data_IF_050749337831
#
_entry.id   IF_050749337831
#
_cell.length_a   1.000
_cell.length_b   1.000
_cell.length_c   1.000
_cell.angle_alpha   90.00
_cell.angle_beta   90.00
_cell.angle_gamma   90.00
#
_symmetry.space_group_name_H-M   'P 1'
#
loop_
_entity.id
_entity.type
_entity.pdbx_description
1 polymer ?
#
# COMPACT_ATOMS: atom_id res chain seq x y z
N UNK A 1 11.88 2.96 9.23
CA UNK A 1 12.47 4.47 10.15
C UNK A 1 11.49 5.28 9.78
N UNK A 2 11.28 5.35 11.22
CA UNK A 2 9.74 5.94 11.56
C UNK A 2 10.44 7.49 11.71
N UNK A 3 11.52 7.73 12.79
CA UNK A 3 12.72 8.83 12.84
C UNK A 3 12.97 9.46 11.71
N UNK A 4 13.66 8.63 10.62
CA UNK A 4 13.79 9.50 9.28
C UNK A 4 13.11 10.00 8.50
N UNK A 5 11.89 9.62 8.35
CA UNK A 5 10.42 10.20 8.31
C UNK A 5 9.70 11.26 9.05
N UNK A 6 9.68 11.40 10.43
CA UNK A 6 9.68 12.73 11.05
C UNK A 6 10.63 13.96 10.55
N UNK A 7 12.28 13.34 10.28
CA UNK A 7 13.06 14.73 10.16
C UNK A 7 12.74 15.32 8.79
N UNK A 8 12.41 14.40 7.91
CA UNK A 8 11.95 14.53 6.59
C UNK A 8 10.43 15.89 6.33
N UNK A 9 9.97 15.19 6.95
CA UNK A 9 8.75 16.23 7.33
C UNK A 9 8.87 17.07 7.93
N UNK A 10 9.56 17.37 8.96
CA UNK A 10 10.27 18.68 9.94
C UNK A 10 11.01 19.73 9.10
N UNK A 11 11.76 18.93 8.25
CA UNK A 11 12.44 19.55 7.25
C UNK A 11 11.72 20.37 6.04
N UNK A 12 10.55 19.54 5.55
CA UNK A 12 9.67 19.84 4.80
C UNK A 12 9.26 21.54 5.51
N UNK A 13 8.68 20.93 6.31
CA UNK A 13 7.69 22.16 7.10
C UNK A 13 8.41 23.12 7.00
N UNK A 14 10.06 22.99 7.85
CA UNK A 14 10.56 24.43 8.30
C UNK A 14 11.07 25.04 6.81
N UNK A 15 11.24 24.71 5.77
CA UNK A 15 11.55 25.80 4.16
C UNK A 15 10.29 25.98 4.24
N UNK A 16 8.77 25.46 4.20
CA UNK A 16 7.67 26.55 4.75
C UNK A 16 7.77 28.03 5.39
N UNK A 17 7.93 27.43 6.70
CA UNK A 17 8.47 28.65 7.76
C UNK A 17 9.71 29.43 7.71
N UNK A 18 10.57 29.22 6.76
CA UNK A 18 11.72 30.33 6.83
C UNK A 18 10.99 30.79 5.33
N UNK A 19 10.10 30.35 4.35
CA UNK A 19 9.55 31.27 3.51
C UNK A 19 8.55 32.32 4.12
N UNK A 20 7.53 32.10 5.51
CA UNK A 20 6.95 33.07 5.92
C UNK A 20 5.34 32.98 5.47
N UNK A 21 5.13 31.93 4.90
CA UNK A 21 3.84 31.62 4.16
C UNK A 21 3.00 31.06 5.80
N UNK A 22 2.00 32.01 5.48
CA UNK A 22 0.57 31.75 6.06
C UNK A 22 -0.10 30.22 6.36
N UNK A 23 0.05 29.16 6.95
CA UNK A 23 -0.35 27.98 6.44
C UNK A 23 -1.36 27.95 7.86
N UNK A 24 -2.59 27.90 7.05
CA UNK A 24 -3.66 27.40 8.03
C UNK A 24 -4.09 25.89 8.33
N UNK A 25 -3.47 25.23 7.61
CA UNK A 25 -3.95 23.67 8.16
C UNK A 25 -2.70 22.94 7.66
N UNK A 26 -2.49 21.88 8.34
CA UNK A 26 -1.54 20.46 7.61
C UNK A 26 -2.39 19.13 7.93
N UNK A 27 -2.11 18.39 7.09
CA UNK A 27 -2.53 16.73 7.02
C UNK A 27 -1.40 15.97 6.91
N UNK A 28 -1.86 14.86 6.83
CA UNK A 28 -0.54 13.84 6.28
C UNK A 28 -1.66 12.71 5.16
N UNK A 29 -1.55 12.43 4.27
CA UNK A 29 -1.60 11.55 3.20
C UNK A 29 -0.77 10.64 3.50
N UNK A 30 -0.92 8.91 3.33
CA UNK A 30 0.07 7.69 3.46
C UNK A 30 -0.38 6.33 2.85
N UNK A 31 0.76 5.28 2.30
CA UNK A 31 0.13 4.14 2.04
C UNK A 31 -0.72 3.40 2.95
N UNK A 32 -1.32 2.26 2.80
CA UNK A 32 -2.26 1.72 3.62
C UNK A 32 -1.67 0.86 4.81
N UNK A 33 -2.23 0.12 5.27
CA UNK A 33 -2.38 -0.83 6.12
C UNK A 33 -1.58 -1.17 7.63
N UNK A 34 -0.25 -0.20 7.63
CA UNK A 34 0.70 -0.37 8.23
C UNK A 34 0.42 0.59 9.49
N UNK A 35 0.57 0.04 10.74
CA UNK A 35 0.53 0.69 11.77
C UNK A 35 1.63 0.81 13.09
N UNK A 36 1.35 1.61 13.90
CA UNK A 36 2.59 2.24 15.24
C UNK A 36 2.00 1.93 16.06
N UNK A 37 2.37 1.08 17.04
CA UNK A 37 2.30 0.82 18.36
C UNK A 37 2.30 2.41 19.07
N UNK A 38 0.95 2.81 19.49
CA UNK A 38 1.20 4.16 20.84
C UNK A 38 1.63 3.86 22.14
N UNK A 39 2.31 4.06 22.89
CA UNK A 39 2.25 3.25 24.44
C UNK A 39 1.52 4.41 25.51
N UNK A 40 1.48 4.51 26.61
CA UNK A 40 1.19 6.05 27.43
C UNK A 40 1.88 7.21 27.54
N UNK A 41 3.22 7.31 26.86
CA UNK A 41 4.05 8.31 26.95
C UNK A 41 3.80 9.13 25.42
N UNK A 42 2.96 8.50 24.56
CA UNK A 42 2.91 9.23 23.59
C UNK A 42 4.22 8.94 22.21
N UNK A 43 4.92 7.99 22.64
CA UNK A 43 6.02 7.87 22.07
C UNK A 43 5.92 6.57 21.38
N UNK A 44 6.37 6.35 19.55
CA UNK A 44 6.08 5.12 19.03
C UNK A 44 7.11 3.98 19.97
N UNK A 45 6.65 2.75 20.63
CA UNK A 45 7.04 1.59 20.86
C UNK A 45 8.14 1.37 19.80
N UNK A 46 7.68 1.43 18.50
CA UNK A 46 9.22 0.62 17.72
C UNK A 46 8.54 1.60 16.39
N UNK A 47 9.72 1.23 15.71
CA UNK A 47 9.36 1.25 14.02
C UNK A 47 8.24 0.58 13.62
N UNK A 48 7.63 0.79 12.97
CA UNK A 48 5.79 -0.04 12.55
C UNK A 48 7.26 -1.11 11.44
N UNK A 49 6.35 -2.11 11.29
CA UNK A 49 6.85 -3.43 10.28
C UNK A 49 5.83 -3.22 9.10
N UNK A 50 6.50 -3.33 7.96
CA UNK A 50 6.60 -3.36 6.92
C UNK A 50 5.20 -4.14 6.13
N UNK A 51 4.62 -3.47 5.28
CA UNK A 51 3.63 -4.56 4.52
C UNK A 51 3.81 -5.79 4.11
N UNK A 52 5.11 -6.07 3.22
CA UNK A 52 5.85 -6.80 2.98
C UNK A 52 6.65 -7.59 3.82
N UNK A 53 6.45 -7.40 5.65
CA UNK A 53 7.03 -8.72 6.24
C UNK A 53 6.42 -10.02 5.75
N UNK A 54 7.48 -10.94 5.90
CA UNK A 54 7.14 -12.46 5.82
C UNK A 54 6.21 -13.25 6.66
N UNK A 55 5.99 -12.86 7.72
CA UNK A 55 4.83 -12.70 8.66
C UNK A 55 3.80 -12.78 8.55
N UNK A 56 3.24 -12.06 7.57
CA UNK A 56 1.75 -11.96 7.22
C UNK A 56 1.11 -13.26 6.39
N UNK A 57 2.25 -13.72 6.11
CA UNK A 57 2.02 -15.00 5.16
C UNK A 57 1.72 -16.30 5.94
N UNK A 58 2.46 -16.14 7.02
CA UNK A 58 2.33 -17.35 8.57
C UNK A 58 0.83 -17.08 9.21
N UNK A 59 0.52 -15.79 9.45
CA UNK A 59 -0.86 -15.27 9.80
C UNK A 59 -1.83 -15.27 9.18
N UNK A 60 -1.56 -15.06 7.46
CA UNK A 60 -3.09 -15.47 6.63
C UNK A 60 -3.78 -16.80 6.91
N UNK A 61 -3.75 -17.97 6.78
CA UNK A 61 -4.21 -19.07 6.59
C UNK A 61 -4.96 -19.44 7.83
N UNK A 62 -4.11 -19.10 9.51
CA UNK A 62 -4.47 -19.06 10.29
C UNK A 62 -6.00 -17.99 10.52
N UNK A 63 -6.01 -17.50 10.60
CA UNK A 63 -6.92 -16.36 10.29
C UNK A 63 -8.26 -16.62 9.61
N UNK A 64 -7.58 -17.14 8.52
CA UNK A 64 -8.83 -17.40 7.05
C UNK A 64 -9.47 -18.93 7.96
N UNK A 65 -8.96 -19.93 8.81
CA UNK A 65 -9.11 -20.91 9.36
C UNK A 65 -9.87 -20.55 10.54
N UNK A 66 -9.69 -19.76 11.06
CA UNK A 66 -10.66 -19.33 12.47
C UNK A 66 -11.72 -18.55 12.21
N UNK A 67 -11.81 -17.81 11.28
CA UNK A 67 -12.99 -16.84 11.07
C UNK A 67 -13.80 -17.03 10.17
N UNK A 68 -13.04 -17.33 8.76
CA UNK A 68 -13.73 -17.33 7.41
C UNK A 68 -13.89 -16.22 6.64
N UNK A 69 -13.31 -16.61 5.00
CA UNK A 69 -13.00 -15.80 4.33
C UNK A 69 -14.72 -15.15 4.02
N UNK A 70 -15.71 -16.16 4.03
CA UNK A 70 -16.97 -15.00 3.44
C UNK A 70 -17.57 -13.98 5.33
N UNK A 71 -17.21 -14.58 5.91
CA UNK A 71 -17.44 -13.58 7.60
C UNK A 71 -16.64 -12.31 7.41
N UNK A 72 -15.41 -12.46 6.75
CA UNK A 72 -14.61 -11.16 6.90
C UNK A 72 -14.95 -10.74 5.97
N UNK A 73 -14.99 -11.20 4.90
CA UNK A 73 -15.64 -10.25 3.57
C UNK A 73 -17.13 -9.54 4.00
N UNK A 74 -17.94 -9.79 4.22
CA UNK A 74 -19.40 -9.89 4.52
C UNK A 74 -19.41 -8.58 5.11
N UNK A 75 -18.15 -8.52 6.60
CA UNK A 75 -18.06 -7.55 7.11
C UNK A 75 -16.92 -6.50 7.29
N UNK A 76 -16.30 -6.72 6.15
CA UNK A 76 -15.02 -5.78 5.98
C UNK A 76 -14.93 -5.19 4.56
N UNK A 77 -15.41 -5.69 3.12
CA UNK A 77 -15.63 -5.64 2.05
C UNK A 77 -14.28 -5.52 1.49
N UNK A 78 -13.34 -5.86 1.81
CA UNK A 78 -11.92 -6.01 1.31
C UNK A 78 -11.46 -7.15 0.50
N UNK A 79 -10.81 -7.02 -0.67
CA UNK A 79 -10.29 -8.11 -1.10
C UNK A 79 -8.99 -8.17 -0.10
N UNK A 80 -9.06 -9.90 -0.08
CA UNK A 80 -8.10 -10.30 1.49
C UNK A 80 -6.29 -10.18 0.38
N UNK A 81 -5.62 -10.19 0.89
CA UNK A 81 -3.95 -9.65 1.32
C UNK A 81 -3.25 -10.21 2.19
N UNK A 82 -2.53 -10.93 1.96
CA UNK A 82 -2.05 -11.33 3.42
C UNK A 82 -1.56 -9.84 4.18
N UNK A 83 -1.04 -9.16 3.63
CA UNK A 83 -0.50 -7.73 4.53
C UNK A 83 -1.61 -6.87 5.17
N UNK A 84 -3.00 -7.28 4.69
CA UNK A 84 -3.68 -6.24 5.45
C UNK A 84 -3.61 -6.24 6.89
N UNK A 85 -3.66 -4.93 7.40
CA UNK A 85 -3.65 -4.57 9.07
C UNK A 85 -4.31 -6.17 9.88
N UNK A 86 -5.27 -6.67 9.62
CA UNK A 86 -5.92 -8.13 10.00
C UNK A 86 -5.27 -9.07 10.54
N UNK A 87 -4.16 -9.78 9.20
CA UNK A 87 -3.19 -10.60 9.56
C UNK A 87 -1.72 -9.89 9.86
N UNK A 88 -1.72 -8.71 9.77
CA UNK A 88 -0.25 -7.97 10.31
C UNK A 88 -0.69 -7.92 11.95
N UNK A 89 -1.58 -7.82 12.74
CA UNK A 89 -1.95 -7.74 13.81
C UNK A 89 -2.31 -9.20 14.77
N UNK A 90 -2.69 -10.23 13.49
CA UNK A 90 -2.95 -11.39 14.38
C UNK A 90 -1.21 -12.28 13.85
N UNK A 91 -0.29 -11.62 13.16
CA UNK A 91 0.69 -12.16 13.12
C UNK A 91 1.81 -11.59 14.40
N UNK A 92 1.49 -10.06 14.74
CA UNK A 92 1.71 -9.65 16.45
C UNK A 92 0.83 -10.44 17.69
N UNK A 93 0.75 -11.03 17.50
CA UNK A 93 -0.97 -11.92 18.62
C UNK A 93 -0.16 -12.67 18.71
N UNK A 94 0.48 -13.59 17.29
CA UNK A 94 1.21 -15.24 17.71
C UNK A 94 2.62 -15.07 17.98
N UNK A 95 3.30 -13.90 17.79
CA UNK A 95 4.65 -13.84 17.69
C UNK A 95 4.49 -13.32 19.44
N UNK A 96 3.57 -13.07 19.98
CA UNK A 96 3.45 -12.46 21.47
C UNK A 96 4.30 -11.06 21.40
N UNK A 97 4.21 -10.01 20.57
CA UNK A 97 5.07 -9.17 20.77
C UNK A 97 4.64 -7.88 22.11
N UNK A 98 5.72 -7.86 22.50
CA UNK A 98 6.09 -6.96 23.50
C UNK A 98 5.23 -5.31 23.50
N UNK A 99 5.15 -4.79 22.63
CA UNK A 99 4.45 -3.73 22.14
C UNK A 99 3.08 -3.34 22.78
N UNK A 100 2.45 -5.14 22.13
CA UNK A 100 0.69 -4.34 21.70
C UNK A 100 0.01 -4.61 23.48
N UNK A 101 0.52 -5.47 24.66
CA UNK A 101 0.18 -5.14 25.99
C UNK A 101 0.41 -3.84 26.58
N UNK A 102 1.93 -3.11 25.76
CA UNK A 102 2.07 -1.66 26.36
C UNK A 102 1.77 -0.75 25.55
N UNK A 103 0.64 -0.85 24.86
CA UNK A 103 0.05 0.18 24.15
C UNK A 103 -1.13 0.65 24.12
N UNK A 104 -1.50 1.83 24.07
CA UNK A 104 -2.88 2.01 24.13
C UNK A 104 -3.45 2.48 23.71
N UNK A 105 -2.90 2.57 22.10
CA UNK A 105 -3.32 3.00 20.69
C UNK A 105 -2.75 2.28 19.58
N UNK A 106 -3.19 1.85 18.50
CA UNK A 106 -2.03 1.90 17.14
C UNK A 106 -2.88 3.34 16.29
N UNK A 107 -2.18 3.45 15.37
CA UNK A 107 -2.10 4.59 14.52
C UNK A 107 -1.84 4.72 13.41
N UNK A 108 -2.42 4.39 12.11
CA UNK A 108 -1.96 4.06 10.95
C UNK A 108 -0.78 5.08 10.18
N UNK A 109 -0.36 5.04 9.38
CA UNK A 109 0.96 5.49 8.91
C UNK A 109 0.58 7.31 9.18
N UNK A 110 -0.60 7.85 8.16
CA UNK A 110 -1.32 9.05 7.97
C UNK A 110 -1.38 9.54 9.55
N UNK A 111 -2.16 8.98 10.04
CA UNK A 111 -2.73 9.09 11.31
C UNK A 111 -1.32 9.17 12.13
N UNK A 112 -0.61 8.68 12.28
CA UNK A 112 -0.13 8.97 13.75
C UNK A 112 1.29 10.19 13.13
N UNK A 113 0.99 10.44 11.90
CA UNK A 113 1.69 11.85 11.47
C UNK A 113 1.62 12.33 11.77
N UNK A 114 0.12 12.83 11.61
CA UNK A 114 -0.86 13.70 12.39
C UNK A 114 -1.00 13.87 13.88
N UNK A 115 -0.93 12.86 14.02
CA UNK A 115 -0.92 12.88 15.53
C UNK A 115 0.88 13.45 16.48
N UNK A 116 1.93 13.21 15.26
CA UNK A 116 2.96 13.56 15.69
C UNK A 116 2.88 15.09 15.31
N UNK A 117 2.45 15.74 14.91
CA UNK A 117 2.56 17.39 13.93
C UNK A 117 1.48 17.99 15.11
N UNK A 118 0.75 17.16 16.43
CA UNK A 118 0.24 17.86 17.15
C UNK A 118 -1.43 17.66 17.49
N UNK A 119 -1.73 17.18 16.20
CA UNK A 119 -2.95 16.27 16.41
C UNK A 119 -3.61 15.14 17.44
N UNK A 120 -4.86 15.36 18.17
CA UNK A 120 -5.40 13.80 19.37
C UNK A 120 -4.96 13.05 18.04
N UNK A 121 -5.29 11.59 18.45
CA UNK A 121 -5.09 10.43 18.26
C UNK A 121 -6.63 9.61 17.53
N UNK A 122 -6.50 9.78 16.20
CA UNK A 122 -7.94 9.36 15.48
C UNK A 122 -7.38 8.39 14.77
N UNK A 123 -8.64 7.78 13.93
CA UNK A 123 -8.45 7.17 12.54
C UNK A 123 -9.19 7.67 11.52
N UNK A 124 -8.45 8.25 10.62
CA UNK A 124 -9.00 8.85 9.72
C UNK A 124 -9.75 7.46 8.65
N UNK A 125 -11.13 8.02 8.17
CA UNK A 125 -12.04 6.74 7.83
C UNK A 125 -11.69 6.47 6.15
N UNK A 126 -10.67 6.55 5.46
CA UNK A 126 -10.36 6.32 4.20
C UNK A 126 -9.19 5.31 4.32
N UNK A 127 -8.64 6.02 5.32
CA UNK A 127 -7.14 5.01 6.10
C UNK A 127 -7.67 3.77 6.41
N UNK A 128 -8.52 3.69 7.70
CA UNK A 128 -9.41 2.93 8.33
C UNK A 128 -9.70 2.02 7.53
N UNK A 129 -10.35 2.11 6.44
CA UNK A 129 -10.99 1.07 5.38
C UNK A 129 -10.03 0.41 4.86
N UNK A 130 -8.84 0.39 5.19
CA UNK A 130 -7.56 -0.71 4.21
C UNK A 130 -7.35 -1.87 5.22
N UNK A 131 -7.87 -1.38 6.49
CA UNK A 131 -7.17 -2.28 7.51
C UNK A 131 -8.22 -3.66 7.31
N UNK A 132 -8.79 -4.02 7.28
CA UNK A 132 -10.11 -5.13 7.20
C UNK A 132 -10.40 -5.32 8.64
N UNK A 133 -10.22 -4.22 9.39
CA UNK A 133 -11.03 -4.07 11.00
C UNK A 133 -12.15 -3.51 10.57
N UNK A 134 -12.68 -2.26 9.57
CA UNK A 134 -13.55 -1.24 9.58
C UNK A 134 -15.05 -1.72 8.66
N UNK A 135 -15.92 -2.00 9.22
CA UNK A 135 -17.22 -2.18 8.71
C UNK A 135 -18.02 -1.37 8.04
N UNK A 136 -17.67 -1.08 6.50
CA UNK A 136 -18.46 -0.16 5.54
C UNK A 136 -19.76 0.20 5.82
N UNK A 137 -20.88 -0.88 6.49
CA UNK A 137 -22.27 -0.38 5.82
C UNK A 137 -22.73 0.18 7.37
N UNK A 138 -21.53 0.04 8.97
CA UNK A 138 -22.04 0.31 10.06
C UNK A 138 -20.80 1.41 10.41
N UNK A 139 -20.40 1.68 9.50
CA UNK A 139 -18.81 2.64 9.70
C UNK A 139 -18.10 2.98 10.92
N UNK A 140 -18.00 2.04 11.29
CA UNK A 140 -17.33 1.69 12.59
C UNK A 140 -16.37 0.26 12.56
N UNK A 141 -15.21 0.37 13.48
CA UNK A 141 -14.42 -0.75 13.82
C UNK A 141 -15.86 -2.37 14.05
N UNK A 142 -15.43 -2.88 13.19
CA UNK A 142 -16.07 -4.61 13.58
C UNK A 142 -15.74 -5.26 14.65
N UNK A 143 -15.16 -4.77 15.77
CA UNK A 143 -14.95 -5.11 17.08
C UNK A 143 -15.15 -6.64 16.99
N UNK A 144 -16.35 -6.97 17.32
CA UNK A 144 -16.30 -8.19 17.12
C UNK A 144 -15.92 -9.42 16.29
N UNK A 145 -15.74 -9.10 15.09
CA UNK A 145 -14.70 -9.75 14.33
C UNK A 145 -13.31 -9.93 15.18
N UNK A 146 -13.00 -8.81 15.71
CA UNK A 146 -11.34 -8.44 15.84
C UNK A 146 -11.13 -9.38 17.00
N UNK A 147 -12.03 -8.81 18.01
CA UNK A 147 -12.05 -10.00 19.24
C UNK A 147 -11.70 -11.19 19.24
N UNK A 148 -12.29 -12.12 18.12
CA UNK A 148 -12.51 -13.34 17.48
C UNK A 148 -11.04 -13.43 17.07
N UNK A 149 -10.77 -12.42 16.28
CA UNK A 149 -9.38 -12.68 15.84
C UNK A 149 -8.09 -13.06 16.83
N UNK A 150 -8.70 -12.14 17.90
CA UNK A 150 -7.84 -12.19 19.62
C UNK A 150 -6.79 -10.38 18.88
N UNK A 151 -7.62 -10.15 18.32
CA UNK A 151 -7.00 -8.41 18.84
C UNK A 151 -7.47 -7.52 19.79
N UNK A 152 -6.45 -6.76 20.51
CA UNK A 152 -7.39 -6.20 21.79
C UNK A 152 -8.03 -4.70 21.48
N UNK A 153 -9.10 -4.99 21.20
CA UNK A 153 -10.14 -4.13 20.42
C UNK A 153 -10.07 -2.60 21.44
N UNK A 154 -9.86 -2.57 22.69
CA UNK A 154 -9.29 -1.14 23.22
C UNK A 154 -8.40 -0.58 22.37
N UNK A 155 -7.31 -0.85 21.71
CA UNK A 155 -5.95 -0.41 20.73
C UNK A 155 -6.65 0.27 19.61
N UNK A 156 -8.01 0.73 19.53
CA UNK A 156 -8.21 0.92 18.38
C UNK A 156 -9.05 2.57 18.58
N UNK A 157 -8.20 3.37 17.61
CA UNK A 157 -8.86 4.76 18.09
C UNK A 157 -10.38 5.27 17.74
N UNK A 158 -10.70 6.51 17.90
CA UNK A 158 -11.92 6.77 17.34
C UNK A 158 -11.79 6.93 15.91
N UNK A 159 -12.85 6.42 14.80
CA UNK A 159 -12.43 6.46 13.74
C UNK A 159 -13.16 7.73 13.79
N UNK A 160 -12.36 9.13 12.54
CA UNK A 160 -13.07 10.33 12.26
C UNK A 160 -13.22 10.91 10.67
N UNK A 161 -14.30 11.51 9.94
CA UNK A 161 -14.66 11.43 8.66
C UNK A 161 -13.19 12.21 8.11
N UNK A 162 -13.13 12.91 6.79
CA UNK A 162 -11.90 13.63 6.08
C UNK A 162 -12.44 14.36 6.50
N UNK A 163 -11.47 16.03 6.54
CA UNK A 163 -11.80 17.01 6.87
C UNK A 163 -11.80 17.52 8.44
N UNK A 164 -11.87 16.41 9.35
CA UNK A 164 -11.91 16.30 11.16
C UNK A 164 -10.73 17.55 11.38
N UNK A 165 -10.74 18.14 12.31
CA UNK A 165 -10.10 19.09 12.70
C UNK A 165 -9.50 18.11 14.06
N UNK A 166 -8.24 18.10 14.12
CA UNK A 166 -7.75 17.08 15.23
C UNK A 166 -7.20 17.98 16.71
N UNK A 167 -6.83 19.02 15.92
CA UNK A 167 -6.10 19.72 16.99
C UNK A 167 -5.04 21.22 16.35
N UNK A 168 -4.16 21.75 16.54
CA UNK A 168 -3.17 22.60 16.59
C UNK A 168 -1.84 22.16 16.38
N UNK A 169 -1.01 22.20 15.45
CA UNK A 169 0.50 21.96 15.53
C UNK A 169 1.01 22.32 17.34
N UNK A 170 2.05 21.43 17.13
CA UNK A 170 2.53 21.05 18.61
C UNK A 170 3.51 22.59 18.64
N UNK A 171 3.53 23.02 19.93
CA UNK A 171 4.11 24.20 19.90
C UNK A 171 5.43 23.75 20.03
N UNK A 172 6.25 22.88 20.13
CA UNK A 172 7.57 22.24 20.24
C UNK A 172 7.70 22.30 18.23
N UNK A 173 6.89 21.63 17.62
CA UNK A 173 7.20 21.58 16.08
C UNK A 173 6.87 23.32 15.42
N UNK A 174 6.03 23.89 15.92
CA UNK A 174 5.71 25.31 15.35
C UNK A 174 7.09 26.37 15.64
N UNK A 175 7.42 26.20 16.77
CA UNK A 175 8.66 26.96 17.26
C UNK A 175 9.87 26.29 16.40
N UNK A 176 10.52 24.98 16.49
CA UNK A 176 11.36 24.52 15.42
C UNK A 176 11.46 24.76 13.62
N UNK A 177 10.27 24.56 13.47
CA UNK A 177 9.72 24.77 11.86
C UNK A 177 9.25 25.95 11.43
N UNK A 178 8.94 27.11 12.14
CA UNK A 178 8.63 28.49 12.27
C UNK A 178 7.03 28.66 11.73
N UNK A 179 6.37 27.70 11.60
CA UNK A 179 5.06 27.33 11.63
C UNK A 179 4.22 28.28 12.30
N UNK A 180 3.29 28.37 12.26
CA UNK A 180 2.39 29.32 12.95
C UNK A 180 1.78 28.41 14.10
N UNK A 181 1.80 28.71 15.37
CA UNK A 181 1.17 28.26 16.51
C UNK A 181 -0.43 28.11 16.28
N UNK A 182 -1.19 28.78 15.63
CA UNK A 182 -2.48 28.80 14.51
C UNK A 182 -2.80 27.93 13.68
N UNK A 183 -1.82 27.21 13.22
CA UNK A 183 -1.83 26.18 12.18
C UNK A 183 -2.77 24.85 12.78
N UNK A 184 -3.67 24.80 11.93
CA UNK A 184 -4.69 23.41 12.35
C UNK A 184 -4.09 22.02 12.17
N UNK A 185 -4.39 21.24 12.52
CA UNK A 185 -4.39 19.88 12.06
C UNK A 185 -5.50 19.03 11.87
N UNK A 186 -5.55 18.53 10.56
CA UNK A 186 -6.93 18.33 9.96
C UNK A 186 -6.70 17.11 9.56
N UNK A 187 -7.37 15.44 9.76
CA UNK A 187 -7.60 14.56 8.95
C UNK A 187 -8.34 14.63 7.71
N UNK A 188 -6.92 14.68 6.47
CA UNK A 188 -7.97 15.15 4.81
C UNK A 188 -8.65 13.16 4.41
N UNK A 189 -7.96 13.26 3.39
CA UNK A 189 -8.31 11.85 3.13
C UNK A 189 -7.16 10.59 3.35
N UNK A 190 -6.85 10.51 4.56
CA UNK A 190 -5.17 10.05 5.11
C UNK A 190 -4.89 8.78 4.39
N UNK A 191 -5.73 8.02 3.47
CA UNK A 191 -4.92 7.14 2.35
C UNK A 191 -4.57 7.65 1.05
N UNK A 192 -3.66 7.68 0.55
CA UNK A 192 -2.83 8.78 -0.53
C UNK A 192 -3.62 7.83 -1.95
N UNK A 193 -4.28 6.92 -2.54
CA UNK A 193 -5.37 6.42 -2.99
C UNK A 193 -6.69 6.96 -3.14
N UNK A 194 -7.28 7.56 -1.68
CA UNK A 194 -8.33 7.78 -1.48
C UNK A 194 -8.22 9.71 -1.80
N UNK A 195 -7.40 9.79 -1.76
CA UNK A 195 -6.62 11.19 -1.78
C UNK A 195 -6.28 11.66 -3.63
N UNK A 196 -5.89 10.87 -4.33
CA UNK A 196 -5.74 10.93 -5.25
C UNK A 196 -7.09 10.74 -6.05
N UNK A 197 -7.90 10.03 -5.71
CA UNK A 197 -9.33 9.80 -6.69
C UNK A 197 -9.86 11.14 -5.96
N UNK A 198 -9.71 11.34 -4.96
CA UNK A 198 -10.71 12.96 -4.69
C UNK A 198 -9.93 14.43 -5.46
N UNK A 199 -9.15 13.67 -5.67
CA UNK A 199 -8.10 14.85 -6.68
C UNK A 199 -8.60 15.01 -7.81
N UNK A 200 -9.00 13.57 -8.84
CA UNK A 200 -9.39 13.69 -10.02
C UNK A 200 -10.80 14.36 -10.27
N UNK A 201 -10.16 15.34 -11.23
CA UNK A 201 -11.28 15.98 -12.26
C UNK A 201 -12.51 15.22 -12.38
N UNK A 202 -12.98 14.07 -11.93
CA UNK A 202 -14.08 13.70 -12.82
C UNK A 202 -15.08 14.18 -12.70
N UNK A 203 -16.22 14.40 -13.40
CA UNK A 203 -17.73 14.76 -13.68
C UNK A 203 -18.16 13.43 -13.67
N UNK A 204 -20.35 13.76 -13.16
CA UNK A 204 -20.75 12.62 -13.73
C UNK A 204 -20.37 11.30 -12.44
N UNK A 205 -21.24 10.52 -12.80
CA UNK A 205 -21.50 9.02 -11.89
C UNK A 205 -20.63 8.09 -12.96
N UNK A 206 -20.43 7.90 -14.06
CA UNK A 206 -20.20 6.90 -14.83
C UNK A 206 -18.29 7.33 -15.56
N UNK A 207 -17.74 7.13 -14.17
CA UNK A 207 -15.70 7.61 -14.23
C UNK A 207 -15.18 6.38 -13.61
N UNK A 208 -14.31 5.74 -14.13
CA UNK A 208 -13.22 5.10 -13.75
C UNK A 208 -11.91 5.72 -13.41
N UNK A 209 -10.90 5.23 -12.24
CA UNK A 209 -10.21 5.94 -12.17
C UNK A 209 -8.61 4.64 -12.35
N UNK A 210 -7.72 4.92 -12.63
CA UNK A 210 -6.81 4.18 -12.86
C UNK A 210 -5.18 5.21 -12.44
N UNK A 211 -4.98 4.80 -10.97
CA UNK A 211 -4.20 5.00 -9.86
C UNK A 211 -2.76 4.20 -10.32
N UNK A 212 -2.07 4.83 -11.29
CA UNK A 212 -0.75 3.60 -11.41
C UNK A 212 0.72 4.22 -11.05
N UNK A 213 0.77 3.49 -10.11
CA UNK A 213 2.38 3.57 -9.46
C UNK A 213 3.08 1.96 -9.31
N UNK A 214 3.63 2.06 -8.30
CA UNK A 214 4.31 0.36 -7.67
C UNK A 214 3.29 -0.74 -8.53
N UNK A 215 2.04 0.15 -7.34
CA UNK A 215 0.90 -0.83 -7.68
C UNK A 215 -0.35 0.02 -8.65
N UNK A 216 -1.21 -0.46 -9.39
CA UNK A 216 -2.04 -0.51 -10.22
C UNK A 216 -3.45 -0.50 -9.48
N UNK A 217 -4.42 0.99 -9.07
CA UNK A 217 -5.52 0.81 -8.60
C UNK A 217 -6.38 1.01 -9.78
N UNK A 218 -7.44 -0.22 -10.36
CA UNK A 218 -8.73 0.17 -11.04
C UNK A 218 -10.02 0.51 -10.61
N UNK A 219 -10.32 1.34 -10.51
CA UNK A 219 -11.53 1.37 -9.49
C UNK A 219 -12.51 2.27 -10.06
N UNK A 220 -13.81 2.20 -9.62
CA UNK A 220 -14.71 3.50 -9.40
C UNK A 220 -15.25 3.57 -8.50
N UNK A 221 -16.22 4.90 -8.09
CA UNK A 221 -16.42 5.31 -6.99
C UNK A 221 -18.27 5.30 -7.20
N UNK A 222 -18.12 4.50 -5.76
CA UNK A 222 -20.11 4.79 -5.54
C UNK A 222 -20.39 4.82 -4.11
N UNK A 223 -21.68 4.85 -4.15
CA UNK A 223 -22.30 5.18 -2.52
C UNK A 223 -22.24 4.47 -1.57
N UNK A 224 -22.33 3.13 -1.98
CA UNK A 224 -22.10 2.03 -0.68
C UNK A 224 -21.45 0.70 -1.63
N UNK A 225 -21.31 0.19 -0.42
CA UNK A 225 -20.22 -0.95 -0.48
C UNK A 225 -21.15 -2.16 -1.27
N UNK A 226 -20.18 -2.70 -2.32
CA UNK A 226 -20.57 -3.95 -2.71
C UNK A 226 -20.35 -5.60 -2.01
N UNK A 227 -20.78 -6.08 -1.19
CA UNK A 227 -20.97 -7.42 -0.88
C UNK A 227 -21.17 -8.45 -1.08
N UNK A 228 -21.17 -8.80 -2.40
CA UNK A 228 -22.49 -9.31 -2.99
C UNK A 228 -21.02 -10.91 -3.08
N UNK A 229 -21.20 -12.00 -3.71
CA UNK A 229 -20.29 -13.58 -3.69
C UNK A 229 -19.37 -13.11 -5.16
N UNK A 230 -20.09 -12.12 -5.63
CA UNK A 230 -19.19 -12.00 -7.28
C UNK A 230 -17.93 -11.31 -6.82
N UNK A 231 -18.06 -10.01 -6.14
CA UNK A 231 -17.09 -9.21 -5.41
C UNK A 231 -15.64 -9.76 -4.43
N UNK A 232 -16.21 -11.04 -3.86
CA UNK A 232 -15.29 -11.59 -2.90
C UNK A 232 -14.60 -12.88 -3.80
N UNK A 233 -15.37 -13.29 -5.24
CA UNK A 233 -15.25 -14.25 -6.60
C UNK A 233 -13.71 -13.62 -7.19
N UNK A 234 -13.97 -12.03 -7.36
CA UNK A 234 -13.66 -11.10 -8.37
C UNK A 234 -12.09 -10.62 -7.49
N UNK A 235 -12.23 -10.86 -6.09
CA UNK A 235 -11.13 -9.82 -5.58
C UNK A 235 -11.13 -8.45 -5.66
N UNK A 236 -12.51 -8.13 -5.90
CA UNK A 236 -13.03 -6.86 -5.45
C UNK A 236 -12.23 -6.39 -4.04
N UNK A 237 -12.30 -4.97 -3.92
CA UNK A 237 -11.95 -3.87 -2.53
C UNK A 237 -13.19 -3.04 -2.38
N UNK A 238 -13.83 -2.89 -1.52
CA UNK A 238 -14.57 -2.00 -1.13
C UNK A 238 -13.85 -0.82 -0.21
N UNK A 239 -12.83 -0.15 0.19
CA UNK A 239 -12.06 1.09 0.42
C UNK A 239 -13.44 2.56 0.74
N UNK A 240 -13.37 3.21 1.43
CA UNK A 240 -13.77 4.35 1.66
C UNK A 240 -12.81 5.65 1.09
N UNK A 241 -13.54 6.20 0.37
CA UNK A 241 -13.13 7.73 -0.57
C UNK A 241 -13.87 8.99 0.46
N UNK A 242 -13.46 10.10 -0.25
CA UNK A 242 -13.89 11.32 0.59
C UNK A 242 -15.11 11.04 0.70
N UNK A 243 -16.04 11.99 1.19
CA UNK A 243 -17.57 12.35 1.83
C UNK A 243 -18.32 10.68 1.79
N UNK A 244 -17.14 9.73 2.13
CA UNK A 244 -17.87 8.19 2.43
C UNK A 244 -18.63 7.55 1.08
N UNK A 245 -17.72 7.98 0.40
CA UNK A 245 -18.27 7.31 -1.08
C UNK A 245 -16.96 6.04 -0.97
N UNK A 246 -17.27 4.91 -1.91
CA UNK A 246 -16.94 3.72 -1.72
C UNK A 246 -16.10 3.40 -2.88
N UNK A 247 -14.58 3.24 -2.73
CA UNK A 247 -13.83 2.59 -3.81
C UNK A 247 -13.80 1.63 -3.77
N UNK A 248 -14.61 0.86 -4.99
CA UNK A 248 -14.62 -0.48 -5.32
C UNK A 248 -13.54 -0.51 -6.57
N UNK A 249 -12.53 -1.51 -6.48
CA UNK A 249 -11.73 -1.24 -6.97
C UNK A 249 -11.23 -2.79 -7.07
N UNK A 250 -9.70 -3.00 -7.86
CA UNK A 250 -9.04 -4.35 -8.11
C UNK A 250 -7.44 -3.93 -7.79
N UNK A 251 -6.66 -4.27 -7.19
CA UNK A 251 -5.16 -3.93 -6.75
C UNK A 251 -4.60 -5.09 -8.29
N UNK A 252 -3.87 -4.39 -9.17
CA UNK A 252 -3.40 -5.21 -10.14
C UNK A 252 -1.49 -4.81 -9.88
N UNK A 253 -0.64 -5.89 -9.97
CA UNK A 253 0.46 -5.39 -10.06
C UNK A 253 0.84 -4.06 -11.25
N UNK A 254 1.25 -3.12 -10.67
CA UNK A 254 1.41 -1.73 -11.81
C UNK A 254 3.13 -1.77 -12.33
N UNK A 255 3.07 -0.85 -12.23
CA UNK A 255 4.86 -0.63 -12.39
C UNK A 255 6.16 -1.10 -12.20
N UNK A 256 5.25 -1.74 -10.91
CA UNK A 256 6.12 -2.72 -10.23
C UNK A 256 6.81 -3.79 -11.11
N UNK A 257 6.00 -4.60 -11.84
CA UNK A 257 6.96 -5.18 -12.82
C UNK A 257 8.16 -4.44 -13.74
N UNK A 258 7.83 -3.44 -14.24
CA UNK A 258 8.80 -2.77 -14.81
C UNK A 258 10.15 -2.49 -14.30
N UNK A 259 9.73 -1.97 -12.82
CA UNK A 259 10.59 -1.32 -11.97
C UNK A 259 11.60 -3.35 -11.32
N UNK A 260 11.06 -4.50 -11.40
CA UNK A 260 11.86 -5.38 -10.83
C UNK A 260 12.07 -5.81 -11.93
N UNK A 261 11.56 -6.28 -13.52
CA UNK A 261 12.82 -6.17 -14.72
C UNK A 261 13.97 -5.07 -14.23
N UNK A 262 13.90 -3.73 -14.53
CA UNK A 262 14.99 -3.27 -14.68
C UNK A 262 16.06 -3.39 -13.51
N UNK A 263 15.97 -3.86 -12.75
CA UNK A 263 16.69 -4.51 -11.75
C UNK A 263 17.39 -5.58 -11.81
N UNK A 264 16.45 -6.62 -12.36
CA UNK A 264 17.04 -7.41 -13.50
C UNK A 264 18.19 -7.41 -13.86
N UNK A 265 17.85 -6.49 -15.37
CA UNK A 265 18.85 -6.34 -15.94
C UNK A 265 19.80 -5.42 -15.16
N UNK A 266 19.68 -4.53 -14.66
CA UNK A 266 21.07 -4.18 -13.70
C UNK A 266 22.03 -5.36 -13.33
N UNK A 267 21.31 -6.08 -12.46
CA UNK A 267 21.91 -7.19 -11.86
C UNK A 267 22.73 -8.04 -13.29
N UNK A 268 22.74 -7.91 -13.93
CA UNK A 268 23.09 -8.48 -15.30
C UNK A 268 24.31 -8.00 -15.92
N UNK A 269 24.80 -6.58 -15.56
CA UNK A 269 25.17 -5.57 -16.35
C UNK A 269 24.62 -4.82 -17.27
N UNK A 270 23.60 -5.06 -17.47
CA UNK A 270 22.73 -4.44 -18.37
C UNK A 270 21.61 -3.10 -17.64
N UNK A 271 22.23 -2.18 -16.91
CA UNK A 271 21.29 -1.00 -16.52
C UNK A 271 21.12 0.01 -17.61
N UNK A 272 19.54 0.11 -17.55
CA UNK A 272 18.53 0.88 -18.60
C UNK A 272 18.22 1.92 -17.92
N UNK A 273 17.54 3.13 -18.26
CA UNK A 273 16.79 4.48 -18.02
C UNK A 273 15.29 3.61 -18.39
N UNK A 274 14.32 4.44 -18.06
CA UNK A 274 12.72 4.02 -18.66
C UNK A 274 12.82 4.77 -19.64
N UNK A 275 13.28 5.51 -20.24
CA UNK A 275 13.46 5.80 -21.48
C UNK A 275 13.75 4.98 -22.53
N UNK A 276 14.95 4.23 -22.14
CA UNK A 276 15.59 3.47 -22.70
C UNK A 276 14.36 2.34 -22.97
N UNK A 277 13.96 1.70 -21.92
CA UNK A 277 13.22 0.72 -21.83
C UNK A 277 11.36 0.45 -22.29
N UNK A 278 11.16 1.93 -22.13
CA UNK A 278 10.14 2.10 -23.19
C UNK A 278 10.06 2.23 -24.52
N UNK A 279 11.55 2.57 -25.61
CA UNK A 279 11.69 2.44 -26.51
C UNK A 279 11.31 1.00 -26.70
N UNK A 280 12.62 0.20 -26.40
CA UNK A 280 12.93 -1.02 -27.06
C UNK A 280 11.61 -1.47 -26.39
N UNK A 281 10.40 -1.46 -25.35
CA UNK A 281 9.00 -1.94 -25.44
C UNK A 281 8.26 -1.59 -26.66
N UNK A 282 8.62 -0.39 -26.99
CA UNK A 282 7.58 0.05 -28.25
C UNK A 282 8.21 -0.88 -30.02
N UNK A 283 9.69 -1.31 -29.91
CA UNK A 283 10.22 -1.69 -30.97
C UNK A 283 10.10 -3.56 -30.90
N UNK A 284 9.66 -3.77 -29.91
CA UNK A 284 9.20 -5.30 -29.78
C UNK A 284 8.05 -5.63 -30.30
N UNK A 285 7.85 -7.21 -30.62
CA UNK A 285 6.89 -7.89 -31.20
C UNK A 285 5.72 -7.62 -29.81
N UNK A 286 4.33 -6.60 -30.63
CA UNK A 286 3.02 -5.92 -29.52
C UNK A 286 2.96 -7.88 -29.28
N UNK A 287 2.06 -7.74 -28.07
CA UNK A 287 1.06 -8.60 -27.17
C UNK A 287 2.29 -10.33 -27.80
N UNK A 288 3.26 -10.74 -27.62
CA UNK A 288 4.36 -11.75 -27.67
C UNK A 288 3.96 -12.36 -26.00
N UNK A 289 3.68 -11.60 -25.07
CA UNK A 289 3.41 -12.27 -23.88
C UNK A 289 2.30 -11.52 -23.12
N UNK A 290 0.91 -11.97 -23.00
CA UNK A 290 0.15 -11.96 -21.97
C UNK A 290 0.22 -12.39 -20.89
N UNK A 291 0.39 -11.36 -19.81
CA UNK A 291 0.49 -11.65 -18.01
C UNK A 291 -0.76 -11.32 -17.62
N UNK A 292 -1.34 -12.65 -16.71
CA UNK A 292 -2.51 -12.60 -15.67
C UNK A 292 -1.74 -11.34 -14.51
N UNK A 293 -2.17 -9.82 -14.62
CA UNK A 293 -1.31 -9.18 -13.32
C UNK A 293 -2.18 -9.19 -12.39
N UNK A 294 -3.23 -10.43 -11.90
CA UNK A 294 -3.53 -10.55 -10.61
C UNK A 294 -2.62 -12.03 -10.02
N UNK A 295 -1.94 -12.59 -10.84
CA UNK A 295 -1.02 -13.86 -10.33
C UNK A 295 -0.35 -13.07 -8.96
N UNK A 296 -0.32 -13.97 -8.02
CA UNK A 296 0.50 -13.25 -6.19
C UNK A 296 1.88 -13.74 -6.82
N UNK A 297 2.80 -14.32 -7.66
CA UNK A 297 4.24 -14.90 -8.39
C UNK A 297 4.57 -13.24 -8.74
N UNK A 298 3.80 -12.35 -9.54
CA UNK A 298 4.69 -10.73 -9.59
C UNK A 298 4.90 -9.85 -7.91
N UNK A 299 4.24 -10.11 -7.27
CA UNK A 299 4.39 -9.15 -5.53
C UNK A 299 5.83 -9.66 -5.25
N UNK A 300 6.42 -10.77 -5.25
CA UNK A 300 8.00 -11.33 -4.69
C UNK A 300 9.08 -10.00 -5.44
N UNK A 301 9.81 -9.60 -5.05
CA UNK A 301 11.55 -9.35 -5.57
C UNK A 301 11.93 -9.81 -6.36
N UNK A 302 13.11 -9.84 -7.38
CA UNK A 302 14.20 -10.24 -7.77
C UNK A 302 13.56 -11.86 -8.96
N UNK A 303 14.28 -11.54 -9.98
CA UNK A 303 14.08 -12.06 -11.01
C UNK A 303 13.02 -12.52 -11.88
N UNK A 304 12.33 -11.34 -11.40
CA UNK A 304 11.08 -10.98 -12.82
C UNK A 304 11.37 -11.46 -13.95
N UNK A 305 12.82 -11.04 -14.51
CA UNK A 305 12.25 -11.24 -16.05
C UNK A 305 12.36 -13.18 -16.22
N UNK A 306 13.20 -14.05 -15.31
CA UNK A 306 13.08 -15.32 -15.65
C UNK A 306 11.36 -15.82 -15.14
N UNK A 307 11.15 -15.11 -13.85
CA UNK A 307 9.52 -15.65 -13.39
C UNK A 307 8.72 -15.18 -15.09
N UNK A 308 8.63 -14.18 -15.45
CA UNK A 308 7.99 -13.39 -16.75
C UNK A 308 8.44 -14.81 -18.40
N UNK A 309 9.32 -15.23 -18.31
CA UNK A 309 9.74 -16.34 -19.03
C UNK A 309 9.37 -17.37 -18.89
N UNK A 310 9.07 -17.80 -17.39
CA UNK A 310 8.77 -19.26 -17.50
C UNK A 310 7.56 -19.37 -17.00
N UNK A 311 6.87 -17.91 -17.11
CA UNK A 311 5.01 -17.91 -17.07
C UNK A 311 4.51 -18.11 -18.65
N UNK A 312 5.45 -17.76 -19.59
CA UNK A 312 5.24 -17.54 -20.66
C UNK A 312 5.35 -19.06 -21.12
N UNK A 313 6.49 -19.56 -21.14
CA UNK A 313 6.82 -21.45 -21.17
C UNK A 313 5.67 -22.10 -20.80
N UNK A 314 4.97 -21.84 -19.35
CA UNK A 314 4.40 -22.96 -18.75
C UNK A 314 2.53 -22.56 -19.09
N UNK A 315 2.26 -21.20 -19.73
CA UNK A 315 1.08 -21.11 -20.84
C UNK A 315 1.35 -20.95 -21.79
N UNK A 316 2.07 -21.45 -22.69
CA UNK A 316 2.59 -22.30 -24.35
C UNK A 316 2.66 -20.53 -25.25
N UNK A 317 2.35 -19.59 -23.97
CA UNK A 317 2.82 -18.38 -24.57
C UNK A 317 4.24 -18.76 -25.03
N UNK A 318 4.40 -18.40 -26.67
CA UNK A 318 6.33 -18.78 -27.32
C UNK A 318 6.70 -17.59 -26.32
N UNK A 319 8.62 -17.91 -25.48
CA UNK A 319 9.28 -17.99 -25.29
C UNK A 319 10.51 -17.21 -26.05
N UNK A 320 10.05 -16.28 -26.62
CA UNK A 320 10.71 -15.47 -27.54
C UNK A 320 10.62 -13.84 -27.18
N UNK A 321 10.87 -13.70 -25.76
CA UNK A 321 10.47 -12.57 -24.64
C UNK A 321 11.41 -11.86 -24.57
N UNK A 322 12.55 -12.05 -25.68
CA UNK A 322 13.69 -11.44 -25.62
C UNK A 322 14.46 -11.66 -27.01
N UNK A 323 13.55 -11.55 -28.01
CA UNK A 323 14.35 -11.01 -29.17
C UNK A 323 15.69 -10.56 -28.85
N UNK A 324 16.41 -11.03 -29.86
CA UNK A 324 17.55 -10.78 -30.14
C UNK A 324 18.21 -9.52 -29.41
N UNK A 325 17.94 -9.36 -28.29
CA UNK A 325 19.02 -7.89 -27.66
C UNK A 325 20.43 -7.93 -27.79
N UNK A 326 20.97 -7.83 -29.13
CA UNK A 326 22.33 -7.58 -29.03
C UNK A 326 23.30 -8.76 -29.51
N UNK A 327 23.37 -9.09 -30.62
CA UNK A 327 24.64 -10.34 -31.19
C UNK A 327 25.82 -8.95 -31.16
N UNK A 328 26.55 -8.35 -30.29
CA UNK A 328 27.59 -7.55 -29.93
C UNK A 328 28.73 -8.58 -28.55
N UNK A 329 29.43 -9.26 -28.79
CA UNK A 329 30.51 -9.37 -28.18
C UNK A 329 31.04 -10.49 -29.11
N UNK A 330 32.29 -10.56 -29.99
CA UNK A 330 33.24 -11.59 -30.33
C UNK A 330 33.77 -12.12 -29.27
N UNK A 331 33.00 -13.13 -28.49
CA UNK A 331 33.92 -14.34 -28.24
C UNK A 331 33.82 -15.56 -28.82
N UNK A 332 35.27 -15.79 -29.96
CA UNK A 332 35.26 -16.75 -30.77
C UNK A 332 35.46 -17.83 -30.19
N UNK A 333 34.23 -19.10 -30.94
CA UNK A 333 34.65 -20.08 -31.30
C UNK A 333 34.76 -20.77 -32.36
N UNK A 334 36.14 -20.64 -32.63
CA UNK A 334 36.95 -21.62 -33.72
C UNK A 334 36.48 -23.18 -33.72
N UNK A 335 35.81 -23.45 -35.10
CA UNK A 335 35.85 -24.72 -35.58
C UNK A 335 37.30 -25.17 -35.87
N UNK A 336 37.19 -26.66 -36.67
CA UNK A 336 37.25 -27.73 -36.05
C UNK A 336 38.25 -28.74 -36.20
N UNK A 337 38.63 -29.79 -35.33
CA UNK A 337 39.09 -31.04 -36.24
C UNK A 337 38.49 -32.54 -34.76
N UNK A 338 37.78 -33.13 -35.79
CA UNK A 338 37.54 -34.51 -36.71
C UNK A 338 38.28 -35.96 -36.03
N UNK A 339 37.59 -36.63 -36.72
CA UNK A 339 37.00 -37.94 -35.91
C UNK A 339 38.42 -38.95 -36.10
N UNK A 340 38.94 -39.86 -35.03
CA UNK A 340 39.14 -41.30 -35.20
C UNK A 340 39.54 -41.37 -33.48
N UNK A 341 39.26 -42.69 -33.00
CA UNK A 341 39.67 -43.11 -31.99
C UNK A 341 38.69 -43.79 -31.71
#
# INVERSE_FOLDING_TARGET
DLRHLEQEILAGLKKIGDRQVPLDSVSCDSWGVDYVFLPNDGSPARDPLCYRDVRNERAYPKVLQKVGRDRIFQRTGLQFMPFNTLFQAAADGFECRPEMPKAKSILLIADYVNYFLGGRPAAEVSLASTTQFYDPRKREWARDLLDEVGFPTRLLPEIVPSGARLGKISPTIANSTGIQSTCEVVASCSHDTAAAVAATPAQGKDWAYLSSGTWSLLGVERPEPMLTPDCLRLALTNEVGYDHTIRLLKNIAGLWLVQECRRDFASQGRDMDYATLTRLAGEAKPLATLLDPFLSIWNAPGKMTSRIADYAKTTGQGSDLFGKLGDGVPGGFGIPHSPDG
#
